data_IF_716318251131
#
_entry.id   IF_716318251131
#
_cell.length_a   1.000
_cell.length_b   1.000
_cell.length_c   1.000
_cell.angle_alpha   90.00
_cell.angle_beta   90.00
_cell.angle_gamma   90.00
#
_symmetry.space_group_name_H-M   'P 1'
#
loop_
_entity.id
_entity.type
_entity.pdbx_description
1 polymer ?
#
# COMPACT_ATOMS: atom_id res chain seq x y z
N UNK A 1 -16.89 -10.25 2.99
CA UNK A 1 -15.54 -9.49 3.89
C UNK A 1 -15.67 -8.42 4.13
N UNK A 2 -15.01 -6.95 5.09
CA UNK A 2 -15.14 -6.07 5.80
C UNK A 2 -15.55 -4.93 4.78
N UNK A 3 -15.89 -3.43 5.58
CA UNK A 3 -15.71 -2.47 4.84
C UNK A 3 -14.54 -1.92 4.57
N UNK A 4 -13.69 -1.31 4.30
CA UNK A 4 -12.80 -0.75 3.85
C UNK A 4 -12.94 0.54 4.10
N UNK A 5 -12.11 1.05 5.79
CA UNK A 5 -12.40 2.46 5.93
C UNK A 5 -11.02 3.33 5.42
N UNK A 6 -10.25 2.56 5.32
CA UNK A 6 -9.40 3.74 4.54
C UNK A 6 -9.92 3.93 3.25
N UNK A 7 -10.59 3.06 2.82
CA UNK A 7 -11.24 3.72 0.87
C UNK A 7 -12.15 4.79 1.27
N UNK A 8 -12.99 4.47 2.61
CA UNK A 8 -14.04 5.32 2.54
C UNK A 8 -13.41 6.76 3.32
N UNK A 9 -12.39 6.54 4.19
CA UNK A 9 -11.95 8.03 4.81
C UNK A 9 -11.38 8.95 3.60
N UNK A 10 -10.53 8.37 2.20
CA UNK A 10 -10.39 8.63 1.12
C UNK A 10 -11.50 9.30 0.17
N UNK A 11 -12.40 8.28 -0.13
CA UNK A 11 -13.61 9.20 -0.81
C UNK A 11 -14.12 10.44 -0.02
N UNK A 12 -14.07 10.35 1.00
CA UNK A 12 -14.65 11.78 1.90
C UNK A 12 -13.35 12.96 2.11
N UNK A 13 -12.67 12.41 0.97
CA UNK A 13 -11.16 13.36 0.83
C UNK A 13 -10.40 13.56 1.90
N UNK A 14 -10.56 13.04 3.55
CA UNK A 14 -10.00 12.40 4.40
C UNK A 14 -8.15 12.30 4.05
N UNK A 15 -7.26 12.73 4.82
CA UNK A 15 -6.20 12.19 4.98
C UNK A 15 -6.15 10.74 5.88
N UNK A 16 -5.60 9.67 5.36
CA UNK A 16 -5.01 8.47 6.26
C UNK A 16 -3.62 8.44 6.51
N UNK A 17 -3.10 7.93 7.61
CA UNK A 17 -2.30 7.55 8.00
C UNK A 17 -1.82 5.76 7.91
N UNK A 18 -0.85 5.76 7.68
CA UNK A 18 0.04 4.25 7.92
C UNK A 18 1.33 3.53 8.26
N UNK A 19 1.58 2.38 8.02
CA UNK A 19 2.52 2.51 8.66
C UNK A 19 2.79 0.84 8.06
N UNK A 20 4.26 0.69 7.40
CA UNK A 20 4.98 -0.19 6.41
C UNK A 20 5.70 -1.16 7.37
N UNK A 21 5.09 -2.40 7.35
CA UNK A 21 5.85 -3.54 8.41
C UNK A 21 6.30 -4.46 7.94
N UNK A 22 7.84 -4.74 8.16
CA UNK A 22 8.68 -5.64 7.67
C UNK A 22 8.88 -6.44 8.52
N UNK A 23 8.79 -6.48 9.94
CA UNK A 23 9.25 -7.31 10.71
C UNK A 23 7.72 -8.29 11.18
N UNK A 24 7.91 -9.88 11.25
CA UNK A 24 6.83 -10.44 11.37
C UNK A 24 6.23 -10.50 12.82
N UNK A 25 5.89 -9.96 13.50
CA UNK A 25 5.57 -9.54 14.39
C UNK A 25 4.02 -8.98 15.27
N UNK A 26 2.93 -10.33 15.72
CA UNK A 26 2.39 -9.75 15.82
C UNK A 26 1.52 -8.60 17.19
N UNK A 27 2.98 -8.55 17.77
CA UNK A 27 2.39 -7.52 18.61
C UNK A 27 2.65 -6.19 18.30
N UNK A 28 3.73 -5.52 17.06
CA UNK A 28 3.93 -4.89 16.24
C UNK A 28 2.87 -4.20 15.65
N UNK A 29 2.33 -5.38 14.93
CA UNK A 29 0.71 -5.15 14.17
C UNK A 29 -0.67 -4.43 15.23
N UNK A 30 -0.46 -5.15 16.69
CA UNK A 30 -1.54 -4.91 17.27
C UNK A 30 -0.76 -3.51 18.02
N UNK A 31 0.18 -3.08 18.30
CA UNK A 31 0.57 -1.31 18.69
C UNK A 31 0.04 -0.58 18.13
N UNK A 32 0.44 -0.65 16.47
CA UNK A 32 0.21 0.17 15.60
C UNK A 32 -1.32 0.23 15.56
N UNK A 33 -2.01 -0.59 15.83
CA UNK A 33 -3.65 -0.09 15.78
C UNK A 33 -4.16 -0.03 16.69
N UNK A 34 -3.50 -0.24 18.06
CA UNK A 34 -3.95 0.42 19.55
C UNK A 34 -2.78 2.45 19.57
N UNK A 35 -2.24 2.33 18.39
CA UNK A 35 -1.73 3.71 18.34
C UNK A 35 -1.96 5.05 17.98
N UNK A 36 -3.25 4.43 17.01
CA UNK A 36 -4.01 5.08 15.78
C UNK A 36 -3.69 5.32 14.60
N UNK A 37 -3.02 3.80 13.85
CA UNK A 37 -3.19 4.18 12.20
C UNK A 37 -4.02 3.83 11.65
N UNK A 38 -4.60 4.04 10.36
CA UNK A 38 -5.81 3.69 9.82
C UNK A 38 -5.09 2.63 8.62
N UNK A 39 -4.40 2.21 8.77
CA UNK A 39 -3.72 1.01 8.10
C UNK A 39 -2.46 0.77 8.06
N UNK A 40 -1.82 -0.55 8.16
CA UNK A 40 -0.78 -1.79 8.25
C UNK A 40 -0.48 -1.77 6.47
N UNK A 41 0.80 -1.80 6.30
CA UNK A 41 1.86 -2.33 5.13
C UNK A 41 1.82 -3.47 5.49
N UNK A 42 1.59 -4.61 5.16
CA UNK A 42 2.69 -6.34 5.41
C UNK A 42 3.45 -6.29 4.12
N UNK A 43 4.74 -5.97 4.08
CA UNK A 43 6.15 -6.14 3.25
C UNK A 43 6.19 -7.48 2.81
N UNK A 44 6.22 -8.11 1.40
CA UNK A 44 6.54 -9.61 1.21
C UNK A 44 7.31 -9.02 -0.34
N UNK A 45 7.43 -8.01 -0.44
CA UNK A 45 8.74 -7.79 -1.33
C UNK A 45 10.25 -7.70 -0.76
N UNK A 46 10.36 -6.64 0.48
CA UNK A 46 11.61 -6.56 0.66
C UNK A 46 11.89 -7.07 2.39
N UNK A 47 10.69 -7.79 2.61
CA UNK A 47 10.63 -8.52 4.01
C UNK A 47 10.34 -10.11 4.31
N UNK A 48 11.34 -10.48 5.13
CA UNK A 48 11.02 -12.25 5.07
C UNK A 48 9.74 -12.68 5.01
N UNK A 49 8.30 -11.78 4.55
CA UNK A 49 7.25 -12.09 4.87
C UNK A 49 6.52 -13.17 3.61
N UNK A 50 5.39 -14.44 3.62
CA UNK A 50 4.73 -14.69 2.80
C UNK A 50 3.16 -14.35 3.19
N UNK A 51 2.70 -14.67 1.76
CA UNK A 51 1.12 -14.50 2.23
C UNK A 51 0.50 -15.10 3.38
N UNK A 52 1.40 -16.54 3.86
CA UNK A 52 1.01 -17.17 5.07
C UNK A 52 1.14 -16.78 6.02
N UNK A 53 2.52 -16.44 6.51
CA UNK A 53 2.76 -15.94 7.48
C UNK A 53 2.19 -13.65 7.92
N UNK A 54 1.47 -13.71 6.52
CA UNK A 54 0.27 -12.58 7.21
C UNK A 54 -0.43 -12.95 7.60
N UNK A 55 -1.26 -14.17 7.67
CA UNK A 55 -2.20 -14.31 7.95
C UNK A 55 -2.77 -13.98 10.05
N UNK A 56 -1.96 -14.27 10.73
CA UNK A 56 -1.78 -13.71 11.79
C UNK A 56 -1.76 -12.43 12.34
N UNK A 57 -1.15 -11.53 11.20
CA UNK A 57 -1.11 -10.12 11.44
C UNK A 57 -2.06 -9.63 11.06
N UNK A 58 -2.86 -9.91 9.50
CA UNK A 58 -4.49 -9.56 9.27
C UNK A 58 -5.08 -9.84 10.49
N UNK A 59 -5.27 -10.85 11.44
CA UNK A 59 -6.07 -11.39 12.19
C UNK A 59 -5.65 -10.31 13.34
N UNK A 60 -4.44 -9.88 13.71
CA UNK A 60 -4.42 -8.73 14.63
C UNK A 60 -4.67 -7.28 14.20
N UNK A 61 -4.61 -7.03 13.39
CA UNK A 61 -4.93 -5.91 12.46
C UNK A 61 -6.72 -5.74 12.52
N UNK A 62 -7.10 -6.41 12.03
CA UNK A 62 -8.67 -6.57 12.26
C UNK A 62 -8.97 -6.97 13.85
N UNK A 63 -8.62 -6.86 14.58
CA UNK A 63 -8.82 -6.71 15.73
C UNK A 63 -8.79 -5.34 16.51
N UNK A 64 -7.74 -4.80 16.41
CA UNK A 64 -7.44 -3.29 16.45
C UNK A 64 -8.44 -2.30 15.19
N UNK A 65 -9.19 -2.97 14.27
CA UNK A 65 -9.92 -2.37 13.42
C UNK A 65 -8.63 -1.38 12.52
N UNK A 66 -7.57 -1.56 12.29
CA UNK A 66 -6.38 -1.57 11.30
C UNK A 66 -6.63 -1.98 9.92
N UNK A 67 -6.71 -1.01 8.88
CA UNK A 67 -6.73 -1.76 7.54
C UNK A 67 -5.57 -2.57 6.96
N UNK A 68 -5.27 -3.92 6.69
CA UNK A 68 -4.21 -5.16 6.31
C UNK A 68 -4.20 -4.99 5.20
N UNK A 69 -2.82 -4.32 4.76
CA UNK A 69 -3.01 -4.27 3.01
C UNK A 69 -1.52 -4.90 2.57
N UNK A 70 -1.25 -5.65 1.27
CA UNK A 70 0.09 -6.49 1.51
C UNK A 70 0.71 -5.81 0.19
N UNK A 71 2.35 -5.55 0.20
CA UNK A 71 3.02 -5.40 -0.51
C UNK A 71 3.25 -6.73 -1.51
N UNK A 72 3.06 -6.84 -2.63
CA UNK A 72 3.11 -8.03 -3.33
C UNK A 72 4.62 -7.47 -4.02
N UNK A 73 4.87 -9.07 -4.04
CA UNK A 73 6.59 -8.91 -4.62
C UNK A 73 6.99 -8.88 -6.35
N UNK A 74 5.77 -8.87 -6.85
CA UNK A 74 5.52 -8.92 -8.29
C UNK A 74 4.11 -9.15 -8.81
N UNK A 75 3.67 -8.26 -9.79
CA UNK A 75 2.31 -8.39 -10.85
C UNK A 75 2.48 -10.15 -11.23
N UNK A 76 2.21 -11.39 -10.23
CA UNK A 76 1.55 -12.20 -10.81
C UNK A 76 0.22 -13.11 -10.04
N UNK A 77 -0.04 -13.36 -10.94
CA UNK A 77 -1.60 -14.30 -10.58
C UNK A 77 -0.85 -14.67 -8.48
N UNK A 78 -0.31 -15.52 -8.77
CA UNK A 78 -0.57 -16.58 -7.48
C UNK A 78 -0.15 -15.36 -5.91
N UNK A 79 0.78 -14.15 -6.47
CA UNK A 79 1.24 -13.63 -4.90
C UNK A 79 0.04 -12.42 -5.01
N UNK A 80 -0.88 -11.97 -5.99
CA UNK A 80 -2.18 -11.66 -6.03
C UNK A 80 -2.78 -12.08 -5.29
N UNK A 81 -3.23 -13.45 -5.43
CA UNK A 81 -4.59 -14.72 -5.14
C UNK A 81 -4.44 -14.64 -3.88
N UNK A 82 -2.82 -15.36 -3.47
CA UNK A 82 -3.10 -15.70 -2.01
C UNK A 82 -3.26 -14.63 -0.93
N UNK A 83 -2.38 -12.83 -1.15
CA UNK A 83 -2.43 -11.77 -0.56
C UNK A 83 -3.79 -11.47 -0.60
N UNK A 84 -4.72 -11.95 -1.61
CA UNK A 84 -6.25 -11.20 -1.32
C UNK A 84 -7.23 -12.37 -0.59
N UNK A 85 -6.91 -13.58 -0.74
CA UNK A 85 -7.38 -15.12 0.12
C UNK A 85 -7.07 -14.81 1.07
N UNK A 86 -5.78 -14.20 2.03
CA UNK A 86 -5.96 -14.70 3.32
C UNK A 86 -6.33 -13.25 4.05
N UNK A 87 -6.94 -12.59 3.03
CA UNK A 87 -7.93 -11.67 3.71
C UNK A 87 -7.24 -10.32 3.66
N UNK A 88 -6.03 -9.94 2.39
CA UNK A 88 -5.31 -8.50 2.64
C UNK A 88 -6.90 -7.43 1.97
N UNK A 89 -6.93 -6.25 2.74
CA UNK A 89 -8.23 -5.03 1.77
C UNK A 89 -7.49 -4.11 1.13
N UNK A 90 -6.14 -4.24 0.62
CA UNK A 90 -5.65 -4.05 -0.48
C UNK A 90 -4.25 -4.80 -0.90
N UNK A 91 -4.14 -4.32 -1.93
CA UNK A 91 -2.95 -4.73 -2.33
C UNK A 91 -1.89 -3.66 -3.11
N UNK A 92 -0.72 -3.15 -2.66
CA UNK A 92 0.27 -2.50 -3.14
C UNK A 92 1.16 -3.40 -4.21
N UNK A 93 1.32 -2.59 -5.63
CA UNK A 93 1.97 -3.36 -6.80
C UNK A 93 2.99 -2.70 -6.92
N UNK A 94 4.57 -3.12 -6.47
CA UNK A 94 5.70 -2.82 -6.75
C UNK A 94 5.61 -2.51 -8.25
N UNK A 95 6.92 -1.45 -8.97
CA UNK A 95 7.49 -1.40 -10.06
C UNK A 95 6.40 -1.29 -11.59
N UNK A 96 5.39 -0.67 -11.09
CA UNK A 96 4.63 -0.21 -12.15
C UNK A 96 4.94 0.70 -13.33
N UNK A 97 5.35 0.47 -14.17
CA UNK A 97 5.88 0.78 -15.21
C UNK A 97 4.75 1.79 -16.19
N UNK A 98 4.10 0.35 -16.70
CA UNK A 98 3.17 0.51 -17.82
C UNK A 98 1.96 0.81 -18.13
N UNK A 99 0.85 1.35 -18.60
CA UNK A 99 -0.27 0.83 -18.98
C UNK A 99 -0.87 -0.72 -18.99
N UNK A 100 0.09 -0.85 -19.46
CA UNK A 100 0.14 -2.88 -19.59
C UNK A 100 -0.14 -3.37 -18.42
N UNK A 101 0.96 -3.30 -17.55
CA UNK A 101 1.09 -3.90 -16.10
C UNK A 101 0.49 -2.96 -15.14
N UNK A 102 -0.48 -1.84 -15.36
CA UNK A 102 -1.35 -1.36 -14.58
C UNK A 102 -2.84 -2.43 -14.36
N UNK A 103 -3.07 -2.49 -16.29
CA UNK A 103 -4.29 -3.26 -16.03
C UNK A 103 -4.33 -4.69 -15.99
N UNK A 104 -3.12 -5.55 -15.78
CA UNK A 104 -2.89 -6.69 -15.99
C UNK A 104 -2.67 -6.45 -13.59
N UNK A 105 -2.54 -5.99 -13.26
CA UNK A 105 -3.05 -5.54 -11.66
C UNK A 105 -4.09 -5.95 -11.26
N UNK A 106 -4.52 -4.89 -12.23
CA UNK A 106 -5.96 -4.51 -11.78
C UNK A 106 -6.82 -5.86 -12.58
N UNK A 107 -6.39 -6.22 -13.55
CA UNK A 107 -7.41 -7.80 -14.06
C UNK A 107 -7.52 -8.76 -13.35
N UNK A 108 -5.83 -8.92 -12.31
CA UNK A 108 -6.15 -10.09 -11.34
C UNK A 108 -6.29 -10.12 -9.84
N UNK A 109 -6.98 -9.04 -9.95
CA UNK A 109 -7.16 -8.48 -8.62
C UNK A 109 -9.20 -8.40 -8.40
N UNK A 110 -8.89 -8.59 -9.45
CA UNK A 110 -11.11 -8.22 -9.76
C UNK A 110 -11.15 -9.91 -9.87
N UNK A 111 -12.64 -9.75 -9.81
CA UNK A 111 -13.43 -10.57 -10.23
C UNK A 111 -14.57 -10.16 -11.39
N UNK A 112 -14.42 -11.59 -12.71
CA UNK A 112 -14.92 -10.85 -13.66
C UNK A 112 -16.71 -10.34 -13.47
N UNK A 113 -17.24 -9.64 -13.47
CA UNK A 113 -18.64 -8.95 -13.53
C UNK A 113 -19.18 -8.85 -14.89
N UNK A 114 -20.64 -8.99 -15.23
CA UNK A 114 -21.58 -8.87 -16.01
C UNK A 114 -21.73 -7.82 -16.71
N UNK A 115 -20.82 -8.09 -18.16
CA UNK A 115 -20.15 -6.84 -19.23
C UNK A 115 -19.01 -7.69 -19.18
N UNK A 116 -17.64 -7.84 -18.34
CA UNK A 116 -16.51 -8.06 -18.43
C UNK A 116 -15.74 -8.81 -19.42
N UNK A 117 -16.63 -9.12 -20.46
CA UNK A 117 -16.44 -10.99 -21.05
C UNK A 117 -14.79 -10.71 -21.74
N UNK A 118 -14.70 -9.41 -21.89
CA UNK A 118 -13.53 -9.39 -22.75
C UNK A 118 -11.98 -9.18 -21.71
N UNK A 119 -12.10 -9.50 -20.65
CA UNK A 119 -10.68 -10.11 -20.12
C UNK A 119 -10.36 -11.36 -19.84
N UNK A 120 -9.25 -11.26 -20.58
CA UNK A 120 -8.46 -13.09 -20.79
C UNK A 120 -8.23 -13.50 -19.25
N UNK A 121 -7.53 -12.13 -18.13
CA UNK A 121 -6.80 -12.32 -17.00
C UNK A 121 -7.69 -12.12 -15.89
N UNK A 122 -7.96 -12.90 -14.73
CA UNK A 122 -9.02 -12.32 -13.77
C UNK A 122 -8.66 -12.96 -12.94
N UNK A 123 -9.14 -12.40 -11.35
CA UNK A 123 -8.75 -13.19 -10.10
C UNK A 123 -9.64 -15.04 -9.78
N UNK A 124 -8.61 -15.82 -9.40
CA UNK A 124 -9.97 -17.08 -9.60
C UNK A 124 -10.48 -17.03 -8.52
N UNK A 125 -11.57 -17.61 -8.50
CA UNK A 125 -12.71 -17.59 -7.68
C UNK A 125 -12.55 -18.87 -6.91
N UNK A 126 -13.18 -18.55 -5.10
CA UNK A 126 -13.17 -19.35 -4.48
C UNK A 126 -13.55 -19.05 -3.21
N UNK A 127 -14.59 -19.79 -2.88
CA UNK A 127 -15.52 -18.99 -1.59
C UNK A 127 -15.40 -19.43 -0.02
N UNK A 128 -14.56 -20.33 -0.10
CA UNK A 128 -13.71 -20.98 1.09
C UNK A 128 -12.82 -20.61 1.83
N UNK A 129 -12.15 -19.34 0.74
CA UNK A 129 -11.03 -19.02 1.48
C UNK A 129 -11.26 -18.29 2.92
N UNK A 130 -9.82 -17.95 3.66
CA UNK A 130 -10.40 -16.71 4.78
C UNK A 130 -10.89 -15.47 4.13
N UNK A 131 -10.41 -14.90 3.39
CA UNK A 131 -11.26 -13.45 3.04
C UNK A 131 -12.79 -13.94 2.98
N UNK A 132 -13.56 -15.19 1.95
CA UNK A 132 -14.61 -14.94 2.36
C UNK A 132 -15.05 -15.91 3.23
N UNK A 133 -14.76 -15.56 4.51
CA UNK A 133 -14.94 -16.33 5.77
C UNK A 133 -15.32 -18.14 5.58
N UNK A 134 -14.57 -18.54 5.10
CA UNK A 134 -14.51 -19.86 4.33
C UNK A 134 -15.98 -20.31 4.34
N UNK A 135 -17.07 -19.37 3.07
CA UNK A 135 -17.99 -19.92 2.68
C UNK A 135 -19.10 -19.95 4.17
N UNK A 136 -18.87 -19.96 4.95
CA UNK A 136 -19.91 -20.19 6.12
C UNK A 136 -20.69 -19.26 6.82
N UNK A 137 -20.09 -17.42 6.60
CA UNK A 137 -20.34 -16.22 6.85
C UNK A 137 -20.78 -15.33 5.88
N UNK A 138 -20.41 -15.91 4.64
CA UNK A 138 -20.67 -14.85 3.57
C UNK A 138 -20.95 -15.86 1.85
N UNK A 139 -22.16 -15.48 1.32
CA UNK A 139 -22.47 -16.13 -0.15
C UNK A 139 -21.66 -15.81 -1.10
N UNK A 140 -21.41 -16.55 -2.01
CA UNK A 140 -20.16 -16.26 -3.11
C UNK A 140 -20.12 -15.32 -3.67
N UNK A 141 -22.14 -15.03 -4.09
CA UNK A 141 -22.27 -13.33 -5.14
C UNK A 141 -21.96 -12.35 -4.22
N UNK A 142 -22.19 -12.27 -3.09
CA UNK A 142 -21.93 -10.95 -2.24
C UNK A 142 -20.68 -10.79 -1.84
N UNK A 143 -19.62 -11.70 -1.71
CA UNK A 143 -18.43 -11.78 -1.57
C UNK A 143 -17.59 -11.53 -2.86
N UNK A 144 -17.79 -11.87 -4.25
CA UNK A 144 -17.30 -11.16 -5.38
C UNK A 144 -18.11 -9.38 -5.20
N UNK A 145 -18.97 -9.19 -5.43
CA UNK A 145 -19.36 -7.58 -5.19
C UNK A 145 -19.03 -6.64 -4.32
N UNK A 146 -18.44 -7.43 -2.87
CA UNK A 146 -17.64 -6.64 -1.64
C UNK A 146 -16.23 -6.16 -2.10
N UNK A 147 -15.62 -8.12 -2.68
CA UNK A 147 -14.07 -7.70 -2.95
C UNK A 147 -13.96 -6.64 -3.95
N UNK A 148 -14.92 -6.89 -5.24
CA UNK A 148 -14.15 -6.00 -6.25
C UNK A 148 -14.44 -4.67 -5.74
N UNK A 149 -15.69 -3.97 -4.57
CA UNK A 149 -15.88 -2.93 -4.15
C UNK A 149 -14.59 -2.28 -3.17
N UNK A 150 -14.43 -2.85 -1.98
CA UNK A 150 -13.72 -2.66 -1.20
C UNK A 150 -12.20 -3.01 -0.84
N UNK A 151 -11.81 -4.04 -1.66
CA UNK A 151 -10.71 -4.02 -2.15
C UNK A 151 -9.36 -3.11 -2.80
N UNK A 152 -8.52 -2.23 -1.90
CA UNK A 152 -7.91 -0.82 -2.76
C UNK A 152 -7.16 -1.56 -3.55
N UNK A 153 -6.48 -0.80 -4.48
CA UNK A 153 -5.92 -1.19 -5.50
C UNK A 153 -5.07 -0.22 -5.53
N UNK A 154 -3.51 -0.07 -5.08
CA UNK A 154 -2.54 0.95 -5.05
C UNK A 154 -0.78 0.56 -5.91
N UNK A 155 -0.84 1.21 -7.07
CA UNK A 155 0.79 1.03 -7.86
C UNK A 155 1.74 2.07 -7.18
N UNK A 156 2.87 1.53 -7.62
CA UNK A 156 4.10 2.59 -6.63
C UNK A 156 4.89 2.45 -8.24
N UNK A 157 4.59 4.36 -8.15
CA UNK A 157 5.26 5.03 -9.76
C UNK A 157 6.82 4.90 -9.12
N UNK A 158 8.13 4.48 -9.31
CA UNK A 158 9.06 4.20 -8.81
C UNK A 158 10.03 4.04 -9.63
N UNK A 159 9.68 4.24 -11.07
CA UNK A 159 10.58 4.00 -12.29
C UNK A 159 10.88 5.35 -13.23
N UNK A 160 11.82 5.37 -14.10
CA UNK A 160 11.53 6.70 -15.09
C UNK A 160 10.91 6.34 -16.11
N UNK A 161 10.63 5.22 -16.60
CA UNK A 161 9.35 4.67 -17.65
C UNK A 161 8.09 4.82 -16.96
N UNK A 162 8.05 4.97 -15.66
CA UNK A 162 6.45 5.39 -15.06
C UNK A 162 6.46 6.74 -15.04
N UNK A 163 7.48 7.58 -14.93
CA UNK A 163 7.48 8.84 -15.63
C UNK A 163 6.76 9.06 -16.60
N UNK A 164 7.14 8.79 -17.32
CA UNK A 164 6.58 8.78 -18.88
C UNK A 164 5.28 8.27 -19.47
N UNK A 165 4.76 7.26 -18.36
CA UNK A 165 3.38 6.83 -18.37
C UNK A 165 2.73 6.96 -18.01
N UNK A 166 2.85 7.82 -16.44
CA UNK A 166 1.91 8.20 -15.44
C UNK A 166 0.35 8.27 -16.00
N UNK A 167 0.10 9.27 -17.30
CA UNK A 167 -0.96 9.89 -17.21
C UNK A 167 -1.79 8.64 -18.16
N UNK A 168 -1.30 7.83 -18.58
CA UNK A 168 -1.84 6.68 -19.33
C UNK A 168 -2.42 5.71 -18.13
N UNK A 169 -1.49 5.68 -17.21
CA UNK A 169 -1.80 4.46 -16.09
C UNK A 169 -2.80 5.43 -14.94
N UNK A 170 -2.90 6.87 -15.07
CA UNK A 170 -3.89 7.66 -14.26
C UNK A 170 -5.51 7.46 -14.96
N UNK A 171 -5.47 7.34 -15.99
CA UNK A 171 -6.67 6.62 -16.67
C UNK A 171 -7.71 5.33 -15.83
N UNK A 172 -6.71 4.69 -15.27
CA UNK A 172 -7.37 3.72 -15.17
C UNK A 172 -8.19 3.79 -13.72
N UNK A 173 -9.91 3.67 -14.01
CA UNK A 173 -10.51 4.12 -12.74
C UNK A 173 -10.34 3.07 -11.74
N UNK A 174 -10.03 2.24 -11.57
CA UNK A 174 -10.03 1.04 -10.71
C UNK A 174 -8.66 0.71 -9.79
N UNK A 175 -7.73 2.04 -10.23
CA UNK A 175 -6.55 2.15 -9.32
C UNK A 175 -6.90 3.40 -8.48
N UNK A 176 -6.64 2.88 -7.18
CA UNK A 176 -7.33 3.93 -6.15
C UNK A 176 -6.12 4.74 -5.64
N UNK A 177 -4.68 4.86 -5.45
CA UNK A 177 -3.49 5.15 -5.09
C UNK A 177 -2.71 4.83 -5.72
N UNK A 178 -1.93 5.75 -6.30
CA UNK A 178 -0.65 5.95 -6.90
C UNK A 178 0.65 6.51 -5.81
N UNK A 179 1.10 5.56 -5.19
CA UNK A 179 2.49 5.47 -3.93
C UNK A 179 3.72 6.01 -5.11
N UNK A 180 4.26 7.05 -4.54
CA UNK A 180 5.95 7.34 -4.88
C UNK A 180 6.44 6.39 -4.26
N UNK A 181 7.36 5.75 -4.80
CA UNK A 181 8.77 5.14 -4.31
C UNK A 181 9.18 5.61 -4.36
N UNK A 182 9.99 6.62 -3.15
CA UNK A 182 10.82 7.76 -3.99
C UNK A 182 12.45 6.99 -3.55
N UNK A 183 13.28 5.73 -3.10
CA UNK A 183 14.23 5.27 -3.23
C UNK A 183 14.40 4.51 -4.91
N UNK A 184 13.47 3.98 -5.38
CA UNK A 184 13.74 3.00 -6.62
C UNK A 184 13.61 3.97 -7.68
N UNK A 185 12.86 4.95 -7.34
CA UNK A 185 12.53 6.39 -8.18
C UNK A 185 13.94 7.15 -8.45
N UNK A 186 14.42 7.27 -7.33
CA UNK A 186 15.71 8.09 -7.40
C UNK A 186 17.04 6.99 -7.97
N UNK A 187 16.77 6.04 -7.70
CA UNK A 187 17.91 4.85 -8.23
C UNK A 187 17.81 4.95 -10.13
N UNK A 188 16.31 4.72 -10.52
CA UNK A 188 16.08 4.37 -11.91
C UNK A 188 16.01 5.52 -12.93
N UNK A 189 16.45 7.17 -12.11
CA UNK A 189 16.71 8.42 -12.93
C UNK A 189 18.11 8.62 -12.31
N UNK A 190 18.91 7.75 -12.02
CA UNK A 190 20.46 8.04 -11.65
C UNK A 190 20.97 8.40 -10.91
N UNK A 191 20.21 8.67 -9.51
CA UNK A 191 20.50 9.09 -8.30
C UNK A 191 20.03 8.74 -7.09
N UNK A 192 20.90 7.28 -7.33
CA UNK A 192 20.27 6.37 -6.03
C UNK A 192 20.64 6.98 -4.91
N UNK A 193 19.69 6.87 -4.30
CA UNK A 193 19.91 7.65 -2.67
C UNK A 193 19.99 9.11 -2.21
N UNK A 194 19.57 9.89 -3.31
CA UNK A 194 19.91 11.49 -3.68
C UNK A 194 18.15 11.65 -2.87
N UNK A 195 17.61 11.77 -2.64
CA UNK A 195 16.22 12.22 -2.46
C UNK A 195 16.06 13.50 -2.44
N UNK A 196 17.33 14.15 -2.18
CA UNK A 196 16.96 15.19 -1.93
C UNK A 196 17.62 16.42 -3.38
N UNK A 197 17.85 15.56 -4.64
CA UNK A 197 18.53 16.11 -5.78
C UNK A 197 17.29 16.84 -6.55
N UNK A 198 17.44 18.35 -6.89
CA UNK A 198 16.64 18.72 -7.36
C UNK A 198 15.37 18.21 -8.22
N UNK A 199 16.12 17.39 -9.21
CA UNK A 199 15.56 16.73 -10.21
C UNK A 199 14.57 15.99 -9.97
N UNK A 200 14.85 15.08 -8.89
CA UNK A 200 14.58 13.72 -8.14
C UNK A 200 13.17 14.67 -7.27
N UNK A 201 13.29 15.27 -6.55
CA UNK A 201 12.10 16.06 -6.33
C UNK A 201 10.81 17.10 -7.25
N UNK A 202 11.67 17.37 -8.01
CA UNK A 202 10.69 18.42 -9.00
C UNK A 202 9.62 17.04 -9.56
N UNK A 203 10.42 16.02 -10.17
CA UNK A 203 9.72 14.58 -10.80
C UNK A 203 8.55 14.40 -9.84
N UNK A 204 8.92 14.44 -8.44
CA UNK A 204 8.17 13.47 -7.33
C UNK A 204 7.20 14.66 -7.42
N UNK A 205 7.61 15.72 -7.65
CA UNK A 205 6.07 17.31 -6.98
C UNK A 205 5.08 17.06 -8.10
N UNK A 206 5.77 17.11 -9.19
CA UNK A 206 5.18 16.72 -10.75
C UNK A 206 4.16 15.93 -10.86
N UNK A 207 5.02 14.82 -10.40
CA UNK A 207 3.80 13.49 -10.52
C UNK A 207 2.65 13.54 -8.98
N UNK A 208 2.76 14.10 -8.01
CA UNK A 208 1.92 13.84 -7.29
C UNK A 208 0.70 15.37 -7.85
N UNK A 209 0.80 16.45 -8.50
CA UNK A 209 0.16 17.65 -9.08
C UNK A 209 -0.30 16.92 -9.93
N UNK A 210 0.11 15.90 -10.96
CA UNK A 210 -0.80 15.06 -11.98
C UNK A 210 -1.58 13.80 -11.38
N UNK A 211 -1.55 13.31 -10.75
CA UNK A 211 -2.56 12.62 -9.90
C UNK A 211 -3.58 13.38 -8.75
N UNK A 212 -3.13 14.06 -7.97
CA UNK A 212 -3.88 15.02 -7.12
C UNK A 212 -5.05 15.32 -8.79
N UNK A 213 -4.47 15.79 -9.40
CA UNK A 213 -5.38 16.48 -10.95
C UNK A 213 -6.55 15.72 -11.31
N UNK A 214 -6.18 14.43 -11.17
CA UNK A 214 -7.04 12.91 -11.67
C UNK A 214 -7.93 12.59 -10.98
N UNK A 215 -7.89 13.11 -10.13
CA UNK A 215 -9.00 12.59 -8.96
C UNK A 215 -8.51 11.80 -8.01
N UNK A 216 -7.17 10.97 -8.38
CA UNK A 216 -6.47 10.32 -7.87
C UNK A 216 -5.90 10.23 -6.14
N UNK A 217 -5.53 9.21 -5.62
CA UNK A 217 -5.14 9.57 -4.48
C UNK A 217 -3.37 9.56 -4.19
N UNK A 218 -2.58 10.16 -4.23
CA UNK A 218 -1.59 10.62 -3.92
C UNK A 218 -0.82 9.75 -2.91
N UNK A 219 0.18 8.78 -3.19
CA UNK A 219 0.38 8.38 -1.51
C UNK A 219 2.28 8.45 -1.93
N UNK A 220 2.64 8.72 -0.12
CA UNK A 220 4.05 9.10 -0.20
C UNK A 220 4.58 8.38 1.69
N UNK A 221 5.96 7.91 1.39
CA UNK A 221 6.67 8.06 2.92
C UNK A 221 6.68 9.26 3.55
N UNK A 222 6.51 9.48 4.96
CA UNK A 222 7.11 10.44 5.45
C UNK A 222 7.99 10.16 6.44
N UNK A 223 8.80 10.98 6.91
CA UNK A 223 9.99 10.63 8.49
C UNK A 223 10.17 11.85 9.37
N UNK A 224 9.37 12.64 9.04
CA UNK A 224 9.35 13.99 10.00
C UNK A 224 8.01 14.92 10.15
N UNK A 225 7.56 15.50 10.96
CA UNK A 225 6.32 16.71 11.02
C UNK A 225 6.43 17.35 9.98
N UNK A 226 7.46 18.22 9.65
CA UNK A 226 7.78 19.15 8.22
C UNK A 226 7.72 18.11 7.28
N UNK A 227 7.81 17.17 6.95
CA UNK A 227 7.95 16.57 5.09
C UNK A 227 6.36 16.26 5.60
N UNK A 228 5.58 15.70 6.86
CA UNK A 228 4.31 15.48 6.10
C UNK A 228 3.13 16.43 6.15
N UNK A 229 3.98 17.83 6.88
CA UNK A 229 2.87 19.26 6.39
C UNK A 229 3.29 19.54 4.84
N UNK A 230 4.26 19.26 4.02
CA UNK A 230 4.67 19.53 3.35
C UNK A 230 3.93 18.62 1.91
N UNK A 231 3.92 17.30 2.68
CA UNK A 231 3.11 16.28 1.30
C UNK A 231 1.71 17.15 1.63
N UNK A 232 0.94 17.08 2.56
CA UNK A 232 -0.41 17.51 2.79
C UNK A 232 -0.54 19.06 1.86
N UNK A 233 0.27 20.26 2.20
CA UNK A 233 0.08 21.06 1.28
C UNK A 233 0.04 20.92 -0.18
N UNK A 234 0.97 19.63 -0.69
CA UNK A 234 0.34 19.26 -2.22
C UNK A 234 -0.03 18.14 -2.43
N UNK A 235 -1.24 18.00 -1.78
CA UNK A 235 -2.09 17.24 -1.82
C UNK A 235 -2.75 15.84 -1.43
N UNK A 236 -1.74 15.73 -0.75
CA UNK A 236 -1.23 13.93 -0.33
C UNK A 236 -2.45 14.01 0.32
N UNK A 237 -2.75 12.46 0.62
CA UNK A 237 -3.88 12.21 1.27
C UNK A 237 -3.57 10.39 2.15
N UNK A 238 -2.66 9.91 0.99
CA UNK A 238 -2.25 8.27 1.70
C UNK A 238 -0.87 8.85 2.11
N UNK A 239 -0.36 8.83 3.57
CA UNK A 239 1.12 9.28 4.26
C UNK A 239 1.58 7.84 4.82
N UNK A 240 2.69 7.25 4.79
CA UNK A 240 3.04 6.37 5.95
C UNK A 240 4.29 6.61 6.35
N UNK A 241 5.00 5.91 7.32
CA UNK A 241 5.78 5.64 8.22
C UNK A 241 6.84 4.33 8.30
N UNK A 242 7.69 4.41 7.88
CA UNK A 242 8.33 2.59 8.18
C UNK A 242 8.31 2.02 9.58
N UNK A 243 7.87 1.24 10.72
CA UNK A 243 8.19 0.71 11.72
C UNK A 243 9.39 0.54 11.80
N UNK A 244 10.02 -0.07 11.44
CA UNK A 244 11.77 -0.24 11.16
C UNK A 244 12.37 0.80 11.39
N UNK A 245 12.17 2.19 10.96
CA UNK A 245 13.08 3.21 11.35
C UNK A 245 12.47 3.92 12.82
N UNK A 246 10.76 4.09 12.93
CA UNK A 246 10.70 4.77 14.30
C UNK A 246 11.69 3.83 15.42
N UNK A 247 11.49 2.90 15.24
CA UNK A 247 12.18 1.53 16.34
C UNK A 247 13.51 1.93 16.27
N UNK A 248 14.04 2.17 15.14
CA UNK A 248 15.92 1.74 15.25
C UNK A 248 16.14 3.51 15.73
N UNK A 249 15.49 4.74 15.82
CA UNK A 249 15.57 5.73 16.07
C UNK A 249 15.53 5.33 17.75
N UNK A 250 13.72 4.97 18.25
CA UNK A 250 13.78 4.98 19.71
C UNK A 250 14.75 4.21 20.20
N UNK A 251 15.24 3.51 19.77
CA UNK A 251 16.53 2.25 20.53
C UNK A 251 17.71 3.24 20.57
N UNK A 252 17.92 3.62 19.67
CA UNK A 252 19.26 4.37 18.89
C UNK A 252 19.56 5.79 20.34
N UNK A 253 18.07 6.43 20.56
CA UNK A 253 18.28 7.59 21.28
C UNK A 253 17.80 7.08 23.00
N UNK A 254 18.00 6.18 22.93
CA UNK A 254 17.81 5.68 24.63
C UNK A 254 19.19 4.85 24.75
N UNK A 255 20.01 4.67 24.06
CA UNK A 255 21.25 4.08 24.39
C UNK A 255 22.19 5.53 24.09
N UNK A 256 22.26 6.45 23.54
CA UNK A 256 22.60 7.81 23.46
C UNK A 256 22.73 8.41 25.13
N UNK A 257 21.20 8.36 24.92
CA UNK A 257 20.88 9.05 26.70
C UNK A 257 21.77 8.27 27.90
N UNK A 258 21.68 6.84 27.95
CA UNK A 258 22.42 6.24 28.47
C UNK A 258 23.83 6.55 28.44
N UNK A 259 24.53 6.69 27.45
CA UNK A 259 26.05 6.96 27.37
C UNK A 259 26.26 8.42 27.60
N UNK A 260 25.07 9.58 27.71
CA UNK A 260 25.27 10.48 28.16
C UNK A 260 25.20 10.73 29.47
N UNK A 261 24.77 10.18 30.17
CA UNK A 261 24.69 9.74 31.65
C UNK A 261 25.67 9.48 32.00
N UNK A 262 26.65 8.11 31.51
CA UNK A 262 27.70 7.45 32.77
C UNK A 262 29.02 8.32 32.07
N UNK A 263 28.77 9.32 30.98
CA UNK A 263 30.42 10.37 30.58
C UNK A 263 30.03 11.60 31.64
N UNK A 264 29.20 11.85 32.43
CA UNK A 264 29.21 13.00 33.15
C UNK A 264 29.33 12.59 34.73
#
# INVERSE_FOLDING_TARGET
MRKNKVKEKLLRGESVLGIWQSINSIDLTEMSGYSGYDFIILDTEHGPMSAESCIPLICSAERTNIVPIIRVSEIQKTYILKALDVGAMGIIFPMVSTLEEAKRAVSLSRYIQKGDQKRERFRGLINVSRAAGYGISVDEKSHIETSNKEIMLIVQFETKEAVDNLDEILKLKEIDVVFIGAADLSQSLGFPGEYNNPIVKNIIKEAIKKIVNSGKVAGVVATSPDLIKYWIELGVKFITCHQTVILSEALGNFVDSFNKVIRD
#
